data_IF_620599824562
#
_entry.id   IF_620599824562
#
_cell.length_a   1.000
_cell.length_b   1.000
_cell.length_c   1.000
_cell.angle_alpha   90.00
_cell.angle_beta   90.00
_cell.angle_gamma   90.00
#
_symmetry.space_group_name_H-M   'P 1'
#
loop_
_entity.id
_entity.type
_entity.pdbx_description
1 polymer ?
#
# COMPACT_ATOMS: atom_id res chain seq x y z
N UNK A 1 8.72 -14.42 16.08
CA UNK A 1 6.72 -14.49 15.92
C UNK A 1 6.80 -13.20 14.88
N UNK A 2 6.19 -13.42 13.93
CA UNK A 2 5.62 -12.90 12.99
C UNK A 2 4.20 -11.87 14.07
N UNK A 3 4.41 -10.90 14.44
CA UNK A 3 3.02 -9.96 15.36
C UNK A 3 2.05 -9.98 14.65
N UNK A 4 0.99 -9.48 14.64
CA UNK A 4 -0.50 -9.28 13.67
C UNK A 4 -0.11 -8.19 13.58
N UNK A 5 -0.30 -7.85 11.82
CA UNK A 5 -0.16 -6.57 11.26
C UNK A 5 -0.85 -5.77 12.07
N UNK A 6 -0.84 -4.37 12.02
CA UNK A 6 -1.76 -3.34 12.87
C UNK A 6 -2.76 -2.51 11.66
N UNK A 7 -2.35 -3.05 10.23
CA UNK A 7 -3.17 -2.46 9.25
C UNK A 7 -3.30 -3.56 7.97
N UNK A 8 -4.14 -3.51 6.95
CA UNK A 8 -4.14 -4.23 5.87
C UNK A 8 -4.22 -3.25 4.46
N UNK A 9 -2.95 -3.72 3.90
CA UNK A 9 -3.08 -2.59 2.73
C UNK A 9 -3.24 -3.60 1.25
N UNK A 10 -4.07 -3.27 0.75
CA UNK A 10 -4.81 -3.68 -0.57
C UNK A 10 -4.19 -3.26 -2.03
N UNK A 11 -3.91 -3.90 -2.78
CA UNK A 11 -3.55 -3.07 -4.03
C UNK A 11 -4.26 -3.43 -5.31
N UNK A 12 -3.89 -3.49 -6.61
CA UNK A 12 -4.33 -4.09 -7.80
C UNK A 12 -6.30 -3.54 -8.19
N UNK A 13 -6.32 -3.84 -9.27
CA UNK A 13 -8.18 -3.06 -9.70
C UNK A 13 -9.09 -3.70 -8.78
N UNK A 14 -8.55 -5.54 -8.65
CA UNK A 14 -9.65 -6.43 -7.83
C UNK A 14 -9.85 -5.44 -6.40
N UNK A 15 -9.03 -4.82 -5.84
CA UNK A 15 -9.59 -4.29 -4.32
C UNK A 15 -9.90 -2.65 -4.73
N UNK A 16 -9.35 -2.15 -5.94
CA UNK A 16 -9.31 -0.66 -5.47
C UNK A 16 -10.80 -0.39 -6.83
N UNK A 17 -11.21 -1.57 -7.46
CA UNK A 17 -12.74 -0.91 -8.26
C UNK A 17 -13.99 -1.39 -7.74
N UNK A 18 -13.95 -2.72 -6.71
CA UNK A 18 -14.69 -3.30 -6.52
C UNK A 18 -15.06 -2.92 -4.70
N UNK A 19 -15.84 -2.02 -4.59
CA UNK A 19 -15.97 -1.44 -2.87
C UNK A 19 -16.70 -2.70 -1.98
N UNK A 20 -17.36 -3.58 -2.65
CA UNK A 20 -17.76 -4.38 -1.69
C UNK A 20 -16.48 -5.69 -1.45
N UNK A 21 -15.58 -5.70 -2.30
CA UNK A 21 -14.86 -6.66 -1.75
C UNK A 21 -14.02 -6.10 -1.10
N UNK A 22 -13.66 -4.83 -1.05
CA UNK A 22 -12.28 -3.97 -0.08
C UNK A 22 -13.54 -4.10 1.25
N UNK A 23 -14.79 -3.79 1.53
CA UNK A 23 -15.43 -4.33 2.36
C UNK A 23 -15.31 -5.40 3.14
N UNK A 24 -15.26 -6.31 2.36
CA UNK A 24 -15.19 -7.67 2.37
C UNK A 24 -13.88 -8.32 3.13
N UNK A 25 -12.57 -7.80 2.62
CA UNK A 25 -11.57 -7.94 3.29
C UNK A 25 -11.03 -7.14 4.66
N UNK A 26 -11.82 -5.80 4.80
CA UNK A 26 -11.53 -5.26 5.80
C UNK A 26 -12.27 -6.14 6.92
N UNK A 27 -13.33 -6.82 6.43
CA UNK A 27 -14.55 -7.63 7.49
C UNK A 27 -13.28 -8.87 7.83
N UNK A 28 -13.41 -9.43 6.67
CA UNK A 28 -12.60 -10.85 6.58
C UNK A 28 -11.27 -10.84 7.73
N UNK A 29 -10.38 -9.59 7.83
CA UNK A 29 -9.01 -9.59 8.52
C UNK A 29 -9.55 -8.89 9.39
N UNK A 30 -10.04 -8.21 9.89
CA UNK A 30 -10.58 -7.64 11.19
C UNK A 30 -9.81 -6.04 11.58
N UNK A 31 -9.23 -6.20 9.70
CA UNK A 31 -8.50 -4.36 9.94
C UNK A 31 -8.74 -3.80 9.19
N UNK A 32 -8.34 -2.41 9.38
CA UNK A 32 -8.48 -0.99 7.88
C UNK A 32 -8.17 -1.31 7.13
N UNK A 33 -8.67 -1.56 5.86
CA UNK A 33 -7.69 -1.87 4.60
C UNK A 33 -7.55 -0.65 3.69
N UNK A 34 -6.43 -0.30 4.31
CA UNK A 34 -5.83 1.10 3.05
C UNK A 34 -5.60 0.82 1.48
N UNK A 35 -5.79 1.15 0.78
CA UNK A 35 -5.85 1.37 -0.62
C UNK A 35 -4.82 2.61 -0.85
N UNK A 36 -3.61 1.89 -1.93
CA UNK A 36 -2.66 2.94 -2.08
C UNK A 36 -3.09 3.93 -3.54
N UNK A 37 -2.91 5.29 -3.66
CA UNK A 37 -3.39 6.21 -4.37
C UNK A 37 -2.29 5.74 -6.00
N UNK A 38 -1.76 5.46 -5.82
CA UNK A 38 -1.18 4.94 -7.47
C UNK A 38 -1.46 3.57 -7.43
N UNK A 39 -1.52 3.71 -8.91
CA UNK A 39 -2.53 2.30 -9.99
C UNK A 39 -1.47 1.36 -10.41
N UNK A 40 -0.15 1.48 -10.05
CA UNK A 40 0.66 0.88 -10.93
C UNK A 40 1.58 0.41 -9.82
N UNK A 41 1.52 -0.26 -9.05
CA UNK A 41 2.17 -0.78 -7.42
C UNK A 41 3.72 -1.11 -7.62
N UNK A 42 3.90 -2.30 -8.77
CA UNK A 42 5.52 -2.27 -9.23
C UNK A 42 5.94 -1.76 -9.71
N UNK A 43 5.56 -0.50 -10.79
CA UNK A 43 6.21 0.41 -11.64
C UNK A 43 6.80 1.66 -10.11
N UNK A 44 5.88 1.84 -9.71
CA UNK A 44 6.13 2.84 -8.22
C UNK A 44 7.08 2.35 -7.75
N UNK A 45 7.48 1.14 -7.03
CA UNK A 45 8.22 0.46 -6.61
C UNK A 45 9.60 0.32 -6.98
N UNK A 46 9.68 0.29 -8.31
CA UNK A 46 10.52 0.56 -9.28
C UNK A 46 11.40 1.93 -9.23
N UNK A 47 10.36 2.46 -9.33
CA UNK A 47 10.85 4.19 -8.99
C UNK A 47 11.45 4.66 -7.39
N UNK A 48 10.74 3.98 -6.37
CA UNK A 48 11.20 3.88 -4.99
C UNK A 48 12.85 3.18 -5.12
N UNK A 49 12.84 1.89 -5.40
CA UNK A 49 14.01 1.56 -5.53
C UNK A 49 15.37 2.20 -6.52
N UNK A 50 14.94 2.52 -7.77
CA UNK A 50 16.02 3.43 -8.62
C UNK A 50 16.28 4.94 -8.04
N UNK A 51 15.03 5.64 -6.55
CA UNK A 51 15.83 6.69 -6.37
C UNK A 51 16.55 6.50 -5.12
N UNK A 52 16.82 5.19 -4.55
CA UNK A 52 17.62 4.96 -3.84
C UNK A 52 19.05 4.72 -4.62
N UNK A 53 18.73 3.96 -5.27
CA UNK A 53 19.96 3.35 -6.52
C UNK A 53 20.95 4.59 -6.98
N UNK A 54 20.32 5.90 -7.07
CA UNK A 54 20.86 6.89 -7.59
C UNK A 54 21.18 8.47 -6.84
N UNK A 55 20.70 7.43 -5.31
CA UNK A 55 20.88 8.26 -4.44
C UNK A 55 20.62 9.34 -4.09
N UNK A 56 19.17 9.41 -4.70
CA UNK A 56 18.27 10.73 -4.20
C UNK A 56 17.28 10.64 -2.69
N UNK A 57 17.62 9.48 -2.45
CA UNK A 57 17.27 9.03 -1.29
C UNK A 57 18.15 7.94 -0.27
N UNK A 58 18.75 8.09 1.10
CA UNK A 58 19.95 7.28 1.38
C UNK A 58 19.40 5.96 1.67
N UNK A 59 17.85 5.35 1.95
CA UNK A 59 17.22 4.36 2.04
C UNK A 59 16.31 4.26 1.47
N UNK A 60 15.51 2.49 1.02
CA UNK A 60 14.38 2.49 0.75
C UNK A 60 13.17 2.84 1.75
N UNK A 61 13.17 2.93 3.08
CA UNK A 61 12.23 3.43 3.87
C UNK A 61 11.95 4.62 3.61
N UNK A 62 12.95 5.59 3.87
CA UNK A 62 12.63 7.02 3.43
C UNK A 62 11.86 7.24 2.09
N UNK A 63 12.54 6.36 1.39
CA UNK A 63 12.30 6.40 -0.56
C UNK A 63 10.54 6.50 -0.26
N UNK A 64 10.17 5.64 0.40
CA UNK A 64 8.75 4.69 0.27
C UNK A 64 7.87 5.82 1.13
N UNK A 65 8.50 6.38 2.53
CA UNK A 65 8.00 7.07 2.96
C UNK A 65 7.47 8.50 2.40
N UNK A 66 8.71 8.78 1.34
CA UNK A 66 8.64 10.25 1.16
C UNK A 66 7.64 10.07 -0.71
N UNK A 67 7.09 9.00 -1.29
CA UNK A 67 6.83 8.48 -2.78
C UNK A 67 5.26 7.70 -2.20
N UNK A 68 5.14 7.14 -1.57
CA UNK A 68 3.68 6.40 -1.17
C UNK A 68 2.59 7.11 -0.21
N UNK A 69 1.37 7.29 -1.15
CA UNK A 69 0.24 7.98 -0.10
C UNK A 69 -1.18 6.86 -0.32
N UNK A 70 -2.00 6.96 0.61
CA UNK A 70 -3.28 6.51 0.89
C UNK A 70 -4.38 7.11 0.27
N UNK A 71 -4.97 6.68 -0.61
CA UNK A 71 -6.39 7.07 -1.40
C UNK A 71 -7.52 6.97 -0.49
N UNK A 72 -7.83 6.02 0.34
CA UNK A 72 -8.66 5.67 0.98
C UNK A 72 -8.78 5.05 2.05
N UNK A 73 -9.43 4.43 2.99
CA UNK A 73 -9.32 4.11 4.44
C UNK A 73 -10.93 2.89 4.53
N UNK A 74 -10.72 1.99 4.35
CA UNK A 74 -11.95 1.12 4.56
C UNK A 74 -11.84 0.25 5.91
N UNK A 75 -13.12 1.02 6.88
CA UNK A 75 -13.20 0.26 8.25
C UNK A 75 -13.37 -1.17 7.86
N UNK A 76 -13.79 -2.17 8.96
CA UNK A 76 -14.39 -3.74 9.38
C UNK A 76 -15.66 -3.30 9.34
#
# INVERSE_FOLDING_TARGET
>A
MVGTPPLLVGAGNGVRQNRLLAQILARRFGKTLLIPNHAEEAAVGAAVAASVGLGIFGDLETAAAALLDYAEAVEP
#
